data_IF_182060199487
#
_entry.id   IF_182060199487
#
_cell.length_a   1.000
_cell.length_b   1.000
_cell.length_c   1.000
_cell.angle_alpha   90.00
_cell.angle_beta   90.00
_cell.angle_gamma   90.00
#
_symmetry.space_group_name_H-M   'P 1'
#
loop_
_entity.id
_entity.type
_entity.pdbx_description
1 polymer ?
#
# COMPACT_ATOMS: atom_id res chain seq x y z
N UNK A 1 25.11 9.51 8.35
CA UNK A 1 24.11 10.71 7.71
C UNK A 1 24.87 9.99 6.46
N UNK A 2 23.99 9.50 5.23
CA UNK A 2 24.06 9.15 3.57
C UNK A 2 24.81 10.00 3.02
N UNK A 3 25.49 10.02 2.14
CA UNK A 3 26.48 11.00 1.15
C UNK A 3 25.90 10.66 0.21
N UNK A 4 25.53 9.34 -0.51
CA UNK A 4 25.23 8.90 -2.23
C UNK A 4 24.01 8.34 -1.74
N UNK A 5 23.18 7.98 -2.73
CA UNK A 5 21.98 7.26 -3.16
C UNK A 5 21.69 6.58 -4.47
N UNK A 6 21.76 5.96 -4.52
CA UNK A 6 21.84 4.75 -6.20
C UNK A 6 20.29 5.01 -6.68
N UNK A 7 19.88 4.95 -7.69
CA UNK A 7 18.48 4.76 -8.52
C UNK A 7 18.46 3.77 -9.32
N UNK A 8 17.19 3.22 -10.15
CA UNK A 8 17.38 2.15 -11.15
C UNK A 8 16.37 2.65 -12.02
N UNK A 9 16.45 3.78 -12.71
CA UNK A 9 15.64 4.01 -13.87
C UNK A 9 15.00 3.77 -14.33
N UNK A 10 15.87 2.28 -15.37
CA UNK A 10 15.19 1.38 -16.08
C UNK A 10 13.90 0.04 -15.36
N UNK A 11 13.93 0.49 -14.01
CA UNK A 11 13.74 -0.61 -13.05
C UNK A 11 11.56 -0.17 -12.24
N UNK A 12 11.48 1.15 -13.00
CA UNK A 12 10.67 1.74 -12.28
C UNK A 12 9.42 2.02 -13.45
N UNK A 13 8.07 1.71 -13.03
CA UNK A 13 6.67 2.13 -13.87
C UNK A 13 7.15 3.46 -14.88
N UNK A 14 6.22 3.25 -16.01
CA UNK A 14 6.26 3.97 -17.13
C UNK A 14 6.09 5.28 -16.90
N UNK A 15 5.46 5.59 -15.97
CA UNK A 15 4.66 6.73 -15.36
C UNK A 15 5.42 7.50 -14.13
N UNK A 16 6.45 6.83 -13.87
CA UNK A 16 7.09 7.30 -12.75
C UNK A 16 8.12 8.57 -12.43
N UNK A 17 8.59 8.76 -14.34
CA UNK A 17 9.50 9.52 -14.19
C UNK A 17 8.97 10.91 -13.55
N UNK A 18 8.11 11.92 -13.45
CA UNK A 18 7.74 13.07 -12.73
C UNK A 18 8.09 12.91 -11.38
N UNK A 19 7.43 11.55 -10.34
CA UNK A 19 7.98 11.76 -9.03
C UNK A 19 9.79 11.02 -8.54
N UNK A 20 9.93 10.32 -9.77
CA UNK A 20 11.39 9.64 -9.58
C UNK A 20 12.55 10.90 -9.42
N UNK A 21 11.89 11.93 -10.48
CA UNK A 21 13.03 13.60 -10.56
C UNK A 21 12.43 14.20 -9.29
N UNK A 22 11.18 14.84 -9.08
CA UNK A 22 10.89 14.84 -7.75
C UNK A 22 12.06 14.80 -6.42
N UNK A 23 11.85 12.95 -6.27
CA UNK A 23 12.83 12.57 -5.21
C UNK A 23 14.11 12.74 -5.20
N UNK A 24 14.69 12.29 -6.68
CA UNK A 24 16.07 12.92 -6.98
C UNK A 24 16.23 14.43 -6.71
N UNK A 25 16.17 14.88 -7.62
CA UNK A 25 15.73 16.60 -7.11
C UNK A 25 16.52 17.25 -5.81
N UNK A 26 14.81 16.88 -4.82
CA UNK A 26 14.94 16.51 -3.58
C UNK A 26 16.82 16.22 -2.53
N UNK A 27 16.40 15.04 -3.05
CA UNK A 27 18.09 14.70 -2.42
C UNK A 27 19.32 15.43 -2.80
N UNK A 28 19.50 15.64 -3.87
CA UNK A 28 20.61 16.69 -4.60
C UNK A 28 20.72 18.20 -3.84
N UNK A 29 19.58 18.97 -3.69
CA UNK A 29 19.43 20.25 -3.06
C UNK A 29 19.81 19.80 -1.36
N UNK A 30 19.78 18.88 -0.87
CA UNK A 30 20.31 18.98 0.30
C UNK A 30 21.79 18.37 0.40
N UNK A 31 22.39 17.79 -0.94
CA UNK A 31 23.83 17.99 -0.68
C UNK A 31 24.34 16.28 -0.94
N UNK A 32 23.09 15.28 -1.44
CA UNK A 32 22.95 13.93 -0.99
C UNK A 32 23.49 13.84 -2.57
N UNK A 33 24.37 13.01 -3.42
CA UNK A 33 24.75 12.71 -4.72
C UNK A 33 23.88 11.69 -4.66
N UNK A 34 23.32 11.61 -6.02
CA UNK A 34 22.97 10.53 -6.67
C UNK A 34 23.42 9.52 -8.14
N UNK A 35 23.59 8.53 -7.51
CA UNK A 35 24.18 7.75 -8.66
C UNK A 35 23.22 6.65 -9.58
N UNK A 36 23.30 6.86 -10.82
CA UNK A 36 22.81 5.92 -11.32
C UNK A 36 23.03 4.20 -11.48
N UNK A 37 22.25 3.52 -11.30
CA UNK A 37 22.79 1.86 -11.69
C UNK A 37 23.59 1.34 -10.32
N UNK A 38 23.41 2.21 -9.81
CA UNK A 38 25.16 1.78 -8.09
C UNK A 38 24.72 0.83 -7.20
N UNK A 39 25.72 -0.09 -7.17
CA UNK A 39 25.57 -1.09 -6.07
C UNK A 39 26.19 -0.66 -4.83
N UNK A 40 26.82 -0.09 -5.07
CA UNK A 40 27.66 0.47 -3.52
C UNK A 40 27.53 1.81 -2.92
N UNK A 41 26.63 2.44 -3.37
CA UNK A 41 25.74 3.93 -2.13
C UNK A 41 25.90 3.47 -1.11
N UNK A 42 25.77 4.37 -0.47
CA UNK A 42 25.34 4.52 0.99
C UNK A 42 23.62 4.17 1.12
N UNK A 43 22.40 4.41 -0.02
CA UNK A 43 21.21 3.89 0.17
C UNK A 43 20.64 3.72 -0.93
N UNK A 44 19.57 2.98 -1.31
CA UNK A 44 19.13 2.86 -2.28
C UNK A 44 17.75 3.78 -2.72
N UNK A 45 17.08 3.98 -3.73
CA UNK A 45 15.92 4.65 -4.19
C UNK A 45 15.47 3.10 -5.36
N UNK A 46 14.27 2.69 -5.03
CA UNK A 46 13.49 1.81 -5.68
C UNK A 46 11.78 1.87 -5.75
N UNK A 47 11.54 1.94 -7.07
CA UNK A 47 9.61 2.14 -7.13
C UNK A 47 9.58 0.49 -7.35
N UNK A 48 9.07 0.47 -5.87
CA UNK A 48 7.89 -0.38 -5.98
C UNK A 48 8.73 -1.49 -5.32
N UNK A 49 7.74 -2.53 -4.57
CA UNK A 49 8.37 -3.76 -3.92
C UNK A 49 7.43 -4.61 -4.65
N UNK A 50 6.83 -4.34 -5.69
CA UNK A 50 6.14 -5.87 -6.48
C UNK A 50 7.56 -6.39 -7.77
N UNK A 51 7.14 -7.68 -7.38
CA UNK A 51 9.17 -8.31 -7.76
C UNK A 51 8.42 -8.48 -9.18
N UNK A 52 8.06 -8.14 -9.90
CA UNK A 52 7.01 -8.34 -11.86
C UNK A 52 6.88 -7.40 -12.55
N UNK A 53 7.35 -7.72 -13.75
CA UNK A 53 7.57 -7.01 -14.56
C UNK A 53 8.67 -5.78 -14.84
N UNK A 54 9.17 -4.80 -15.24
CA UNK A 54 9.54 -4.04 -15.23
C UNK A 54 10.95 -3.85 -13.70
N UNK A 55 9.92 -4.21 -12.68
CA UNK A 55 10.53 -3.75 -11.31
C UNK A 55 10.87 -5.07 -10.61
N UNK A 56 10.80 -6.27 -11.43
CA UNK A 56 11.35 -8.01 -11.27
C UNK A 56 12.78 -7.61 -10.84
N UNK A 57 13.93 -6.71 -11.10
CA UNK A 57 14.81 -6.36 -10.64
C UNK A 57 15.38 -5.40 -9.59
N UNK A 58 14.31 -4.96 -9.34
CA UNK A 58 14.32 -4.13 -7.97
C UNK A 58 14.38 -4.65 -6.50
N UNK A 59 14.29 -6.24 -6.72
CA UNK A 59 14.33 -7.41 -5.74
C UNK A 59 16.10 -7.80 -5.65
N UNK A 60 16.57 -7.65 -6.42
CA UNK A 60 18.11 -7.52 -6.27
C UNK A 60 18.86 -6.56 -5.58
N UNK A 61 18.05 -5.48 -6.27
CA UNK A 61 18.63 -4.35 -5.53
C UNK A 61 18.25 -4.56 -3.96
N UNK A 62 17.06 -4.49 -3.55
CA UNK A 62 16.56 -4.56 -2.36
C UNK A 62 17.49 -5.24 -1.66
N UNK A 63 17.23 -6.88 -1.75
CA UNK A 63 18.10 -7.62 -1.16
C UNK A 63 19.50 -7.61 -1.06
N UNK A 64 19.98 -6.91 -1.64
CA UNK A 64 21.76 -6.45 -2.09
C UNK A 64 22.14 -5.36 -0.58
N UNK A 65 21.40 -4.18 -1.05
CA UNK A 65 21.60 -3.05 0.20
C UNK A 65 21.10 -3.66 1.69
N UNK A 66 20.07 -4.44 1.51
CA UNK A 66 19.54 -5.00 3.02
C UNK A 66 20.53 -5.97 3.30
N UNK A 67 21.05 -7.13 2.76
CA UNK A 67 22.20 -7.94 3.18
C UNK A 67 23.00 -6.43 3.60
N UNK A 68 23.78 -5.73 3.31
CA UNK A 68 24.66 -4.32 3.92
C UNK A 68 24.16 -3.69 5.24
N UNK A 69 23.15 -4.37 5.81
CA UNK A 69 22.39 -3.29 7.08
C UNK A 69 21.81 -1.95 6.33
N UNK A 70 22.24 -1.58 4.77
CA UNK A 70 21.74 -0.41 4.36
C UNK A 70 20.79 0.38 3.69
N UNK A 71 19.72 1.40 4.31
CA UNK A 71 18.30 1.48 4.09
C UNK A 71 18.41 1.62 2.57
N UNK A 72 16.95 1.37 2.38
CA UNK A 72 16.46 1.41 0.85
C UNK A 72 15.03 2.00 0.86
N UNK A 73 15.12 3.14 0.36
CA UNK A 73 13.99 3.97 0.38
C UNK A 73 12.71 3.13 -0.65
N UNK A 74 11.79 3.42 -0.25
CA UNK A 74 10.84 2.81 -1.10
C UNK A 74 9.87 3.51 -1.61
N UNK A 75 9.17 3.98 -3.16
CA UNK A 75 8.45 4.95 -3.30
C UNK A 75 7.32 3.59 -3.88
N UNK A 76 6.36 3.78 -3.70
CA UNK A 76 4.77 3.12 -4.33
C UNK A 76 3.66 4.21 -4.54
N UNK A 77 3.01 3.64 -5.12
CA UNK A 77 1.81 4.23 -5.70
C UNK A 77 0.48 4.36 -4.11
N UNK A 78 0.16 5.33 -3.99
CA UNK A 78 -0.74 6.05 -2.58
C UNK A 78 -1.90 5.25 -2.91
N UNK A 79 -2.19 4.95 -1.42
CA UNK A 79 -3.74 4.43 -1.50
C UNK A 79 -4.57 5.15 -0.84
N UNK A 80 -4.26 6.69 -0.28
CA UNK A 80 -5.33 7.52 0.10
C UNK A 80 -5.48 8.08 -0.99
N UNK A 81 -4.99 8.86 -1.83
CA UNK A 81 -5.30 9.26 -3.55
C UNK A 81 -4.86 8.77 -4.29
N UNK A 82 -4.83 7.54 -4.94
CA UNK A 82 -4.70 7.23 -6.01
C UNK A 82 -4.03 8.01 -7.57
N UNK A 83 -3.17 7.66 -7.97
CA UNK A 83 -3.08 8.83 -8.82
C UNK A 83 -2.32 10.26 -8.63
N UNK A 84 -2.38 10.76 -7.35
CA UNK A 84 -2.03 12.05 -6.78
C UNK A 84 -1.52 11.94 -5.36
N UNK A 85 -1.01 10.60 -4.88
CA UNK A 85 -0.13 10.70 -3.50
C UNK A 85 0.72 9.21 -3.94
N UNK A 86 2.01 9.66 -3.60
CA UNK A 86 2.85 8.11 -3.32
C UNK A 86 3.62 8.19 -2.09
N UNK A 87 3.40 6.89 -1.72
CA UNK A 87 3.66 6.30 -0.38
C UNK A 87 5.60 6.37 -0.58
N UNK A 88 5.89 6.94 0.71
CA UNK A 88 7.60 6.63 0.53
C UNK A 88 7.55 6.34 1.94
N UNK A 89 8.99 4.83 2.25
CA UNK A 89 8.82 4.75 3.11
C UNK A 89 10.33 3.99 3.29
N UNK A 90 10.97 3.40 4.21
CA UNK A 90 12.17 2.86 4.50
C UNK A 90 12.20 1.65 4.60
N UNK A 91 12.91 0.97 4.10
CA UNK A 91 12.57 -0.52 4.22
C UNK A 91 11.61 -1.30 4.03
N UNK A 92 10.74 -1.12 4.11
CA UNK A 92 9.25 -2.24 4.16
C UNK A 92 8.24 -1.12 3.96
N UNK A 93 7.24 -1.45 3.33
CA UNK A 93 5.76 -0.49 2.86
C UNK A 93 4.45 -0.57 3.66
N UNK A 94 4.85 -1.73 4.70
CA UNK A 94 3.85 -2.53 5.48
C UNK A 94 3.73 -1.40 6.33
N UNK A 95 3.47 -2.02 7.92
CA UNK A 95 3.45 -1.67 9.12
C UNK A 95 4.86 -1.73 9.40
N UNK A 96 6.09 -2.72 9.22
CA UNK A 96 7.03 -2.81 9.61
C UNK A 96 8.21 -1.77 8.95
N UNK A 97 7.33 -0.55 7.86
CA UNK A 97 8.53 0.25 7.35
C UNK A 97 8.39 1.55 7.85
N UNK A 98 9.51 1.89 8.19
CA UNK A 98 9.73 3.23 8.65
C UNK A 98 9.42 4.41 7.73
N UNK A 99 8.43 5.39 8.41
CA UNK A 99 7.69 6.40 7.67
C UNK A 99 7.98 7.90 8.25
N UNK A 100 8.55 7.88 9.36
CA UNK A 100 8.75 9.06 10.28
C UNK A 100 8.81 9.01 12.33
N UNK A 101 8.94 9.63 12.31
CA UNK A 101 8.03 9.30 14.00
C UNK A 101 6.62 9.70 13.65
N UNK A 102 5.85 9.30 15.01
CA UNK A 102 4.46 9.89 15.09
C UNK A 102 4.24 11.22 16.09
N UNK A 103 5.37 11.73 16.09
CA UNK A 103 5.52 12.85 17.38
C UNK A 103 5.33 13.98 16.58
N UNK A 104 4.39 15.56 16.49
CA UNK A 104 4.14 16.25 15.74
C UNK A 104 3.62 16.11 14.50
N UNK A 105 2.39 15.41 14.52
CA UNK A 105 1.32 15.04 13.06
C UNK A 105 0.87 16.52 13.16
N UNK A 106 0.68 16.88 12.52
CA UNK A 106 -0.20 18.00 11.13
C UNK A 106 -2.05 17.31 11.25
N UNK A 107 -2.39 17.56 12.45
CA UNK A 107 -3.89 17.54 12.31
C UNK A 107 -4.50 17.63 11.35
N UNK A 108 -4.60 18.76 10.21
CA UNK A 108 -5.02 19.30 9.38
C UNK A 108 -4.57 18.41 7.69
N UNK A 109 -3.68 17.46 7.79
CA UNK A 109 -2.92 16.96 7.35
C UNK A 109 -3.74 16.40 6.11
N UNK A 110 -4.87 15.35 6.63
CA UNK A 110 -5.85 14.78 5.75
C UNK A 110 -6.74 15.75 5.31
N UNK A 111 -7.20 16.87 5.49
CA UNK A 111 -8.04 17.60 4.65
C UNK A 111 -6.80 18.25 3.47
N UNK A 112 -5.81 18.52 3.87
CA UNK A 112 -5.15 19.26 2.95
C UNK A 112 -4.55 18.19 1.41
N UNK A 113 -4.63 16.88 2.43
CA UNK A 113 -4.85 15.71 0.77
C UNK A 113 -6.00 15.64 0.16
N UNK A 114 -6.84 16.23 1.24
CA UNK A 114 -8.31 16.56 0.32
C UNK A 114 -8.89 15.19 0.56
N UNK A 115 -9.02 14.33 1.80
CA UNK A 115 -9.41 13.06 2.44
C UNK A 115 -10.17 12.81 3.64
N UNK A 116 -11.16 12.69 3.48
CA UNK A 116 -12.08 12.75 4.61
C UNK A 116 -12.57 10.90 5.21
N UNK A 117 -13.01 10.77 6.45
CA UNK A 117 -14.05 9.77 6.61
C UNK A 117 -15.15 9.63 6.09
N UNK A 118 -15.74 8.40 5.92
CA UNK A 118 -17.24 8.61 5.50
C UNK A 118 -17.75 9.06 7.01
N UNK A 119 -18.48 9.30 7.20
CA UNK A 119 -19.60 9.88 8.37
C UNK A 119 -20.58 8.54 8.59
N UNK A 120 -20.83 7.82 7.96
CA UNK A 120 -21.76 6.63 8.01
C UNK A 120 -20.89 5.14 7.86
N UNK A 121 -21.34 4.39 8.72
CA UNK A 121 -20.63 3.16 8.30
C UNK A 121 -22.30 2.25 7.83
N UNK A 122 -21.88 2.47 6.36
CA UNK A 122 -23.11 1.76 6.00
C UNK A 122 -22.99 -0.06 6.12
N UNK A 123 -23.92 -0.44 6.28
CA UNK A 123 -23.73 -1.95 6.04
C UNK A 123 -24.48 -2.44 4.53
N UNK A 124 -23.62 -2.61 4.14
CA UNK A 124 -23.67 -3.34 2.06
C UNK A 124 -23.89 -5.01 2.71
N UNK A 125 -25.02 -5.67 1.41
CA UNK A 125 -24.49 -6.90 1.86
C UNK A 125 -23.60 -7.80 1.68
N UNK A 126 -22.55 -7.09 0.89
CA UNK A 126 -21.17 -7.99 0.32
C UNK A 126 -19.91 -8.18 1.07
N UNK A 127 -19.35 -8.78 1.52
CA UNK A 127 -18.00 -9.07 1.80
C UNK A 127 -16.78 -9.21 0.09
N UNK A 128 -15.97 -8.54 0.52
CA UNK A 128 -15.09 -8.26 -0.79
C UNK A 128 -13.82 -9.00 -0.17
N UNK A 129 -13.27 -9.72 -0.76
CA UNK A 129 -12.07 -10.74 -0.64
C UNK A 129 -11.03 -9.67 -1.71
N UNK A 130 -10.31 -8.85 -1.08
CA UNK A 130 -9.45 -8.23 -2.77
C UNK A 130 -8.12 -8.56 -2.40
N UNK A 131 -7.68 -9.20 -3.77
CA UNK A 131 -6.55 -9.84 -3.17
C UNK A 131 -5.34 -9.36 -4.09
N UNK A 132 -3.99 -9.18 -3.01
CA UNK A 132 -2.56 -9.45 -3.75
C UNK A 132 -1.85 -10.12 -4.79
N UNK A 133 -1.09 -9.16 -5.32
CA UNK A 133 -0.37 -9.88 -6.44
C UNK A 133 0.62 -10.97 -5.23
N UNK A 134 1.04 -11.82 -5.71
CA UNK A 134 2.02 -12.88 -5.44
C UNK A 134 2.81 -12.35 -5.26
N UNK A 135 4.23 -12.14 -6.17
CA UNK A 135 5.35 -11.59 -6.34
C UNK A 135 5.65 -10.44 -5.50
N UNK A 136 4.88 -9.66 -4.91
CA UNK A 136 4.68 -8.56 -3.67
C UNK A 136 5.72 -9.18 -2.56
N UNK A 137 6.49 -8.15 -1.82
CA UNK A 137 7.56 -8.20 -0.79
C UNK A 137 6.43 -8.50 0.49
N UNK A 138 5.60 -8.11 0.36
CA UNK A 138 4.37 -7.62 1.28
C UNK A 138 3.75 -8.96 1.00
N UNK A 139 3.56 -9.92 0.34
CA UNK A 139 2.91 -11.26 0.73
C UNK A 139 4.53 -12.39 0.66
N UNK A 140 5.61 -12.14 0.56
CA UNK A 140 6.66 -13.35 0.86
C UNK A 140 6.33 -14.42 1.10
N UNK A 141 6.51 -15.69 0.56
CA UNK A 141 6.37 -16.90 1.37
C UNK A 141 4.48 -17.17 1.34
N UNK A 142 3.77 -16.36 1.24
CA UNK A 142 2.51 -16.49 1.06
C UNK A 142 1.52 -17.03 0.07
N UNK A 143 0.83 -18.12 -0.30
CA UNK A 143 0.56 -18.51 -1.46
C UNK A 143 -1.23 -18.51 -1.36
N UNK A 144 -1.21 -16.90 -2.70
CA UNK A 144 -2.74 -16.11 -2.73
C UNK A 144 -4.00 -16.98 -2.86
N UNK A 145 -3.88 -18.06 -3.52
CA UNK A 145 -4.53 -19.21 -3.79
C UNK A 145 -5.69 -19.50 -2.78
N UNK A 146 -4.45 -20.21 -1.84
CA UNK A 146 -4.73 -21.21 -0.56
C UNK A 146 -5.38 -19.66 0.43
N UNK A 147 -4.63 -18.99 0.76
CA UNK A 147 -4.61 -17.75 1.51
C UNK A 147 -6.28 -17.42 1.48
N UNK A 148 -6.84 -17.22 -0.13
CA UNK A 148 -8.17 -17.12 -0.36
C UNK A 148 -9.01 -17.63 0.10
N UNK A 149 -9.13 -19.49 -0.65
CA UNK A 149 -9.43 -20.73 -0.19
C UNK A 149 -10.03 -20.43 1.65
N UNK A 150 -9.19 -20.08 2.51
CA UNK A 150 -8.45 -20.38 3.72
C UNK A 150 -9.38 -19.03 4.50
N UNK A 151 -9.98 -17.81 3.78
CA UNK A 151 -10.22 -16.83 3.84
C UNK A 151 -11.64 -17.39 3.90
N UNK A 152 -11.91 -17.79 2.45
CA UNK A 152 -13.72 -18.53 2.34
C UNK A 152 -13.76 -18.88 3.29
N UNK A 153 -13.25 -20.12 3.61
CA UNK A 153 -13.76 -21.21 4.84
C UNK A 153 -13.69 -20.10 6.26
N UNK A 154 -13.08 -19.09 6.40
CA UNK A 154 -13.11 -18.79 8.01
C UNK A 154 -14.22 -17.71 7.66
N UNK A 155 -14.26 -16.87 6.44
CA UNK A 155 -15.86 -15.99 6.57
C UNK A 155 -16.84 -16.83 6.51
N UNK A 156 -17.24 -17.55 6.42
CA UNK A 156 -18.66 -18.76 6.10
C UNK A 156 -18.96 -19.29 7.88
N UNK A 157 -17.61 -19.51 8.68
CA UNK A 157 -18.20 -19.59 9.79
C UNK A 157 -18.57 -18.62 10.59
N UNK A 158 -18.44 -17.53 10.21
CA UNK A 158 -18.93 -16.02 11.13
C UNK A 158 -19.77 -14.89 10.37
N UNK A 159 -20.17 -15.37 8.85
CA UNK A 159 -20.80 -14.79 8.03
C UNK A 159 -21.54 -15.61 6.75
N UNK A 160 -22.91 -14.91 6.44
CA UNK A 160 -23.87 -15.69 5.22
C UNK A 160 -23.63 -14.81 4.36
N UNK A 161 -23.14 -13.92 4.20
CA UNK A 161 -23.14 -12.69 3.22
C UNK A 161 -22.89 -13.22 2.30
N UNK A 162 -22.69 -12.20 1.18
CA UNK A 162 -22.34 -12.86 -0.64
C UNK A 162 -20.70 -12.25 -0.46
N UNK A 163 -20.00 -13.08 -0.74
CA UNK A 163 -18.31 -12.79 -0.98
C UNK A 163 -18.42 -12.42 -2.21
N UNK A 164 -17.61 -11.83 -2.72
CA UNK A 164 -17.29 -11.24 -3.93
C UNK A 164 -15.26 -11.77 -3.47
N UNK A 165 -14.94 -12.50 -4.66
CA UNK A 165 -13.13 -12.05 -4.97
C UNK A 165 -13.06 -11.20 -5.68
N UNK A 166 -12.22 -10.13 -5.49
CA UNK A 166 -11.37 -9.11 -6.01
C UNK A 166 -9.68 -9.74 -6.50
N UNK A 167 -10.04 -10.69 -7.88
CA UNK A 167 -8.32 -10.59 -7.87
C UNK A 167 -7.15 -9.27 -8.53
N UNK A 168 -6.01 -9.27 -7.96
CA UNK A 168 -5.21 -8.45 -8.41
C UNK A 168 -5.04 -8.08 -10.07
N UNK A 169 -5.37 -7.38 -10.63
CA UNK A 169 -5.62 -7.03 -11.67
C UNK A 169 -4.43 -7.77 -12.98
N UNK A 170 -3.51 -7.57 -12.62
CA UNK A 170 -2.18 -8.01 -13.12
C UNK A 170 -1.48 -9.90 -12.66
N UNK A 171 -2.53 -10.59 -11.76
CA UNK A 171 -2.11 -12.10 -11.51
C UNK A 171 -3.42 -12.86 -11.48
N UNK A 172 -2.60 -13.48 -11.74
CA UNK A 172 -4.10 -14.85 -12.11
C UNK A 172 -4.54 -15.73 -11.04
N UNK A 173 -5.53 -15.57 -10.45
CA UNK A 173 -5.90 -16.30 -9.04
C UNK A 173 -6.74 -17.36 -9.87
N UNK A 174 -5.70 -18.74 -8.92
CA UNK A 174 -5.79 -20.23 -9.64
C UNK A 174 -6.71 -20.72 -8.44
N UNK A 175 -8.52 -20.33 -9.11
CA UNK A 175 -9.14 -21.18 -8.15
C UNK A 175 -10.41 -21.87 -8.62
N UNK A 176 -10.73 -23.25 -8.61
CA UNK A 176 -11.54 -24.23 -9.15
C UNK A 176 -12.90 -24.59 -7.88
N UNK A 177 -13.60 -24.75 -8.42
CA UNK A 177 -15.15 -24.99 -7.90
C UNK A 177 -15.51 -24.31 -6.81
N UNK A 178 -15.82 -22.89 -7.01
CA UNK A 178 -16.42 -21.69 -5.50
C UNK A 178 -17.40 -22.31 -5.21
N UNK A 179 -17.61 -21.93 -4.01
CA UNK A 179 -18.70 -22.59 -2.81
C UNK A 179 -19.99 -21.42 -2.91
N UNK A 180 -21.19 -22.11 -3.00
CA UNK A 180 -22.35 -20.96 -3.49
C UNK A 180 -22.20 -19.84 -2.30
N UNK A 181 -22.98 -18.51 -3.36
CA UNK A 181 -23.01 -17.60 -2.74
C UNK A 181 -21.41 -16.58 -2.95
N UNK A 182 -20.48 -17.68 -3.51
CA UNK A 182 -19.44 -16.89 -3.69
C UNK A 182 -18.95 -16.31 -5.40
N UNK A 183 -18.78 -15.27 -5.64
CA UNK A 183 -18.46 -14.89 -7.16
C UNK A 183 -17.04 -14.16 -7.16
N UNK A 184 -16.44 -14.02 -8.36
CA UNK A 184 -15.08 -13.47 -8.85
C UNK A 184 -15.81 -12.32 -9.86
N UNK A 185 -15.67 -11.26 -9.51
CA UNK A 185 -15.32 -9.88 -9.93
C UNK A 185 -13.94 -9.21 -10.47
N UNK A 186 -13.68 -9.24 -11.83
CA UNK A 186 -12.16 -8.25 -12.00
C UNK A 186 -12.82 -7.06 -11.69
N UNK A 187 -11.66 -6.02 -11.48
CA UNK A 187 -11.19 -4.56 -11.19
C UNK A 187 -11.85 -4.13 -12.20
N UNK A 188 -12.28 -2.84 -12.19
CA UNK A 188 -12.30 -1.92 -13.81
C UNK A 188 -11.40 -0.73 -13.92
N UNK A 189 -10.77 -1.44 -15.16
CA UNK A 189 -10.29 -0.02 -15.03
C UNK A 189 -10.68 0.80 -15.33
N UNK A 190 -9.77 2.05 -14.92
CA UNK A 190 -9.67 3.50 -15.07
C UNK A 190 -10.40 4.15 -16.44
N UNK A 191 -10.72 5.05 -16.91
CA UNK A 191 -10.91 5.12 -18.23
C UNK A 191 -10.16 7.00 -18.37
N UNK A 192 -8.77 6.29 -19.55
CA UNK A 192 -8.21 7.88 -19.25
C UNK A 192 -6.63 7.65 -18.48
N UNK A 193 -6.36 6.48 -17.50
CA UNK A 193 -5.54 6.53 -16.93
C UNK A 193 -4.30 5.10 -17.34
N UNK A 194 -2.98 5.32 -17.41
CA UNK A 194 -2.16 4.34 -17.46
C UNK A 194 -2.45 2.57 -16.89
N UNK A 195 -2.97 2.58 -15.42
CA UNK A 195 -2.99 1.77 -15.09
C UNK A 195 -3.55 1.68 -14.28
N UNK A 196 -4.36 2.60 -13.85
CA UNK A 196 -5.67 2.57 -12.27
C UNK A 196 -6.72 1.52 -12.65
N UNK A 197 -7.01 1.22 -11.22
CA UNK A 197 -8.33 0.09 -11.27
C UNK A 197 -9.16 1.05 -10.30
N UNK A 198 -10.51 0.40 -10.58
CA UNK A 198 -11.75 0.81 -9.33
C UNK A 198 -11.26 0.56 -8.17
N UNK A 199 -10.96 1.22 -6.56
CA UNK A 199 -10.84 1.23 -5.82
C UNK A 199 -12.15 0.91 -4.50
N UNK A 200 -13.61 1.14 -5.30
CA UNK A 200 -14.36 1.14 -4.43
C UNK A 200 -14.90 0.05 -3.83
N UNK A 201 -14.91 0.34 -2.33
CA UNK A 201 -15.10 -0.93 -1.20
C UNK A 201 -16.38 -0.44 -0.47
N UNK A 202 -17.37 0.06 -1.01
CA UNK A 202 -18.53 0.57 -0.90
C UNK A 202 -19.32 -0.98 -0.63
N UNK A 203 -18.74 -1.75 0.18
CA UNK A 203 -18.99 -3.16 1.12
C UNK A 203 -19.79 -3.14 2.87
N UNK A 204 -19.82 -4.33 3.02
CA UNK A 204 -20.02 -4.56 4.50
C UNK A 204 -18.84 -4.75 5.04
N UNK A 205 -17.62 -5.86 4.49
CA UNK A 205 -16.39 -5.41 4.73
C UNK A 205 -15.05 -5.84 3.61
N UNK A 206 -13.77 -5.75 3.84
CA UNK A 206 -12.89 -5.98 2.67
C UNK A 206 -12.11 -7.10 3.58
N UNK A 207 -12.07 -7.89 3.27
CA UNK A 207 -10.75 -8.65 3.65
C UNK A 207 -9.52 -8.81 2.38
N UNK A 208 -8.42 -8.03 3.32
CA UNK A 208 -7.59 -7.68 2.34
C UNK A 208 -5.88 -8.45 2.92
N UNK A 209 -5.04 -8.68 2.29
CA UNK A 209 -3.64 -8.95 3.22
C UNK A 209 -3.13 -7.65 3.97
N UNK A 210 -2.73 -7.42 3.34
CA UNK A 210 -1.99 -5.56 3.78
C UNK A 210 -1.46 -4.79 2.85
N UNK A 211 -2.58 -4.35 1.98
CA UNK A 211 -2.80 -3.83 0.67
C UNK A 211 -2.94 -2.47 0.63
N UNK A 212 -3.31 -1.73 -0.03
CA UNK A 212 -4.31 -0.06 -0.44
C UNK A 212 -5.34 -0.81 -0.23
N UNK A 213 -6.72 -1.69 0.03
CA UNK A 213 -7.67 -2.19 -0.11
C UNK A 213 -8.37 -1.80 1.19
N UNK A 214 -7.61 -2.54 2.24
CA UNK A 214 -7.73 -2.07 3.49
C UNK A 214 -7.89 -1.07 3.94
N UNK A 215 -7.18 0.22 3.35
CA UNK A 215 -6.69 1.50 4.21
C UNK A 215 -7.96 2.45 3.52
N UNK A 216 -8.64 1.76 1.72
CA UNK A 216 -9.46 2.48 1.03
C UNK A 216 -11.05 2.01 2.03
N UNK A 217 -11.09 0.90 2.60
CA UNK A 217 -12.24 0.15 3.39
C UNK A 217 -12.44 1.07 4.51
N UNK A 218 -11.33 1.43 5.22
CA UNK A 218 -11.14 2.31 6.20
C UNK A 218 -11.86 3.21 6.33
N UNK A 219 -11.63 4.05 5.10
CA UNK A 219 -11.96 5.32 4.11
C UNK A 219 -13.34 5.50 4.44
N UNK A 220 -13.70 4.56 3.27
CA UNK A 220 -15.47 4.22 3.08
C UNK A 220 -16.39 3.94 4.22
N UNK A 221 -15.77 3.42 5.20
CA UNK A 221 -16.63 2.99 6.33
C UNK A 221 -16.89 1.73 6.41
N UNK A 222 -16.16 0.83 5.04
CA UNK A 222 -16.23 -0.61 5.54
C UNK A 222 -15.47 -1.18 6.40
N UNK A 223 -15.47 -2.22 7.16
CA UNK A 223 -14.98 -3.34 7.98
C UNK A 223 -13.27 -3.88 7.46
N UNK A 224 -12.33 -3.46 7.44
CA UNK A 224 -10.97 -3.93 6.71
C UNK A 224 -11.31 -4.90 7.72
N UNK A 225 -10.79 -6.04 7.82
CA UNK A 225 -10.28 -7.39 7.95
C UNK A 225 -8.99 -7.66 7.07
N UNK A 226 -8.01 -7.61 7.90
CA UNK A 226 -6.64 -7.15 7.36
C UNK A 226 -5.35 -7.76 8.50
N UNK A 227 -4.52 -8.34 7.80
CA UNK A 227 -3.12 -9.12 8.40
C UNK A 227 -2.37 -7.97 9.70
N UNK A 228 -1.93 -8.89 10.54
CA UNK A 228 -1.56 -7.23 11.17
C UNK A 228 -0.28 -6.67 10.76
N UNK A 229 0.50 -6.96 9.40
CA UNK A 229 1.73 -5.98 9.46
C UNK A 229 0.79 -4.71 8.29
N UNK A 230 -0.65 -5.33 7.90
CA UNK A 230 -1.07 -3.76 7.25
C UNK A 230 -1.12 -2.78 7.82
N UNK A 231 -1.29 -0.84 7.26
CA UNK A 231 -1.25 0.02 7.62
C UNK A 231 -2.99 0.06 8.18
N UNK A 232 -3.96 -0.41 7.68
CA UNK A 232 -5.53 -0.65 7.97
C UNK A 232 -5.44 -1.58 9.93
N UNK A 233 -4.37 -1.96 9.76
CA UNK A 233 -4.70 -3.39 10.99
C UNK A 233 -5.47 -2.63 12.55
N UNK A 234 -4.79 -1.26 13.16
CA UNK A 234 -5.47 -0.34 13.91
C UNK A 234 -6.63 -0.27 13.86
N UNK A 235 -7.14 -0.08 12.96
CA UNK A 235 -9.06 0.12 12.87
C UNK A 235 -9.66 -1.02 11.80
N UNK A 236 -9.22 -2.06 12.14
CA UNK A 236 -9.75 -3.78 11.35
C UNK A 236 -10.35 -4.01 12.53
N UNK A 237 -11.08 -4.85 12.02
CA UNK A 237 -11.54 -5.98 13.13
C UNK A 237 -11.46 -7.31 12.67
N UNK A 238 -11.44 -8.32 13.54
CA UNK A 238 -11.75 -9.64 13.24
C UNK A 238 -12.53 -10.45 12.46
N UNK A 239 -12.36 -11.69 12.16
CA UNK A 239 -13.67 -12.15 11.38
C UNK A 239 -14.44 -12.24 12.30
N UNK A 240 -13.98 -12.66 13.19
CA UNK A 240 -15.33 -13.16 14.50
C UNK A 240 -16.10 -12.08 14.81
N UNK A 241 -15.32 -10.96 14.58
CA UNK A 241 -16.44 -9.12 14.57
C UNK A 241 -17.44 -9.17 13.78
N UNK A 242 -17.10 -9.54 12.55
CA UNK A 242 -17.90 -9.37 10.89
C UNK A 242 -19.17 -8.43 10.73
N UNK A 243 -19.92 -9.47 11.92
CA UNK A 243 -21.43 -8.98 12.21
C UNK A 243 -21.63 -7.86 13.37
N UNK A 244 -20.06 -7.81 14.30
CA UNK A 244 -20.91 -6.90 15.12
C UNK A 244 -20.74 -5.75 14.78
N UNK A 245 -21.42 -4.67 15.59
CA UNK A 245 -20.77 -2.71 15.36
C UNK A 245 -20.30 -2.90 14.92
N UNK A 246 -19.34 -1.72 14.14
CA UNK A 246 -18.19 -1.17 13.93
C UNK A 246 -17.93 0.43 14.08
N UNK A 247 -17.68 0.24 15.40
CA UNK A 247 -17.25 1.49 16.33
C UNK A 247 -16.26 1.52 16.70
N UNK A 248 -15.92 2.56 15.63
CA UNK A 248 -13.92 2.37 16.00
C UNK A 248 -13.36 4.47 15.53
N UNK A 249 -13.13 4.63 16.32
CA UNK A 249 -12.45 5.91 15.81
C UNK A 249 -11.01 6.07 15.02
N UNK A 250 -11.40 6.35 14.05
CA UNK A 250 -10.00 6.64 13.03
C UNK A 250 -9.46 7.93 12.32
N UNK A 251 -9.77 8.97 13.06
CA UNK A 251 -9.06 10.03 12.68
C UNK A 251 -7.77 10.23 13.18
N UNK A 252 -7.51 9.67 14.19
CA UNK A 252 -5.97 9.82 14.60
C UNK A 252 -5.07 8.79 13.83
N UNK A 253 -6.01 7.20 13.17
CA UNK A 253 -5.05 6.44 12.32
C UNK A 253 -5.60 7.30 11.12
N UNK A 254 -6.27 8.27 10.61
CA UNK A 254 -6.30 8.87 9.08
C UNK A 254 -5.19 9.68 9.02
N UNK A 255 -4.52 10.21 10.50
CA UNK A 255 -3.92 11.47 10.48
C UNK A 255 -2.55 10.99 10.51
N UNK A 256 -2.29 9.61 11.14
CA UNK A 256 -0.76 9.28 10.99
C UNK A 256 -0.61 8.52 9.72
N UNK A 257 -1.87 7.59 8.73
CA UNK A 257 -1.09 7.37 7.53
C UNK A 257 -1.32 8.45 6.22
N UNK A 258 -2.23 9.35 6.56
CA UNK A 258 -1.53 10.77 5.90
C UNK A 258 -0.14 11.25 5.98
N UNK A 259 0.48 10.77 6.86
CA UNK A 259 1.62 10.90 6.70
C UNK A 259 2.92 10.29 5.88
N UNK A 260 2.28 8.92 5.60
CA UNK A 260 3.17 8.24 4.87
C UNK A 260 3.12 8.57 3.45
N UNK A 261 2.28 9.50 2.65
CA UNK A 261 2.11 9.85 1.68
C UNK A 261 2.22 10.59 0.96
N UNK A 262 2.84 11.22 -0.29
CA UNK A 262 2.73 12.70 -0.51
C UNK A 262 2.36 13.25 -2.03
N UNK A 263 2.17 14.56 -2.27
CA UNK A 263 1.81 14.63 -3.36
C UNK A 263 2.94 15.01 -3.84
N UNK A 264 2.95 15.39 -5.88
CA UNK A 264 4.09 15.59 -6.52
C UNK A 264 4.89 16.49 -5.87
N UNK A 265 4.15 17.76 -5.74
CA UNK A 265 4.10 19.49 -4.89
C UNK A 265 5.33 18.77 -3.51
N UNK A 266 4.73 17.90 -2.93
CA UNK A 266 5.57 17.92 -1.36
C UNK A 266 6.66 17.13 -1.29
N UNK A 267 6.75 15.91 -2.65
CA UNK A 267 8.02 15.35 -2.67
C UNK A 267 8.99 16.41 -3.62
N UNK A 268 8.58 17.39 -4.22
CA UNK A 268 9.96 18.47 -5.06
C UNK A 268 10.16 19.25 -3.65
N UNK A 269 9.07 19.47 -2.45
CA UNK A 269 9.68 20.59 -1.19
C UNK A 269 10.62 19.81 -0.51
N UNK A 270 10.43 18.28 -0.64
CA UNK A 270 11.33 17.45 0.72
C UNK A 270 10.40 17.33 2.15
N UNK A 271 9.07 17.50 1.93
CA UNK A 271 8.42 16.87 3.10
C UNK A 271 8.81 15.64 4.02
N UNK A 272 9.03 14.72 2.86
CA UNK A 272 9.24 12.98 3.20
C UNK A 272 10.42 12.90 3.76
N UNK A 273 11.51 13.30 2.94
CA UNK A 273 13.12 13.69 3.37
C UNK A 273 13.11 13.78 4.84
N UNK A 274 12.35 14.85 5.26
CA UNK A 274 12.35 15.67 6.72
C UNK A 274 11.93 14.75 7.53
N UNK A 275 11.00 13.56 6.87
CA UNK A 275 10.40 12.58 7.89
C UNK A 275 10.63 11.48 8.63
N UNK A 276 11.79 10.80 6.92
CA UNK A 276 12.55 9.97 7.02
C UNK A 276 14.18 9.59 7.32
N UNK A 277 14.28 10.81 7.39
CA UNK A 277 15.80 11.04 7.68
C UNK A 277 16.60 10.80 8.85
N UNK A 278 16.12 10.26 10.05
CA UNK A 278 16.43 9.38 11.08
C UNK A 278 16.97 8.24 10.66
N UNK A 279 16.47 7.46 9.39
CA UNK A 279 16.44 6.22 9.37
C UNK A 279 17.52 6.16 8.06
N UNK A 280 18.30 7.18 7.80
CA UNK A 280 18.82 6.77 6.64
C UNK A 280 20.24 7.68 6.80
#
# INVERSE_FOLDING_TARGET
MIKNVAYFPLQCALNSGPVMSAVLDCLQSRGIQTQENSMTSDAAVIWSVLWHGRMSANRQVYEHYRAQGKPVIIIEIGALYRGNTWKISVNNITSHGYYGHLDNLDWDRPKKLNISLATQLVSKPNVIIAVQHDRSLQVAGVNMSDWVKNTISTLRNNTDRPITIRPHPRCRLMLNNLPSGVSIESPKKLANTYDSYDMHFDCHAVVNYNSGPGIQAAIAGSRPIVHSTSLAHPVGVGFADIEQPYITNRDLWLTQISHTEYTLNELEQGLWLNRIHPAL
#
